data_IF_712224038629
#
_entry.id   IF_712224038629
#
_cell.length_a   1.000
_cell.length_b   1.000
_cell.length_c   1.000
_cell.angle_alpha   90.00
_cell.angle_beta   90.00
_cell.angle_gamma   90.00
#
_symmetry.space_group_name_H-M   'P 1'
#
loop_
_entity.id
_entity.type
_entity.pdbx_description
1 polymer ?
#
# COMPACT_ATOMS: atom_id res chain seq x y z
N UNK A 1 8.86 22.10 13.93
CA UNK A 1 8.41 21.79 12.82
C UNK A 1 8.86 22.06 11.37
N UNK A 2 9.24 20.32 10.41
CA UNK A 2 9.60 20.42 9.41
C UNK A 2 10.71 21.71 8.94
N UNK A 3 11.73 22.28 8.70
CA UNK A 3 12.60 23.63 8.26
C UNK A 3 12.67 22.86 6.75
N UNK A 4 12.55 21.82 6.55
CA UNK A 4 13.02 21.08 5.05
C UNK A 4 12.21 19.76 4.74
N UNK A 5 11.10 20.64 3.66
CA UNK A 5 11.01 19.43 2.77
C UNK A 5 10.90 17.87 3.17
N UNK A 6 12.44 17.63 2.53
CA UNK A 6 13.39 16.19 2.93
C UNK A 6 13.61 15.87 3.62
N UNK A 7 13.29 16.36 5.07
CA UNK A 7 13.72 16.33 6.28
C UNK A 7 12.01 15.88 7.01
N UNK A 8 11.41 14.66 6.60
CA UNK A 8 10.65 13.81 7.19
C UNK A 8 10.83 13.01 8.06
N UNK A 9 10.49 13.72 9.12
CA UNK A 9 10.28 12.25 10.56
C UNK A 9 9.35 12.88 10.96
N UNK A 10 8.51 12.47 11.68
CA UNK A 10 6.95 12.31 12.41
C UNK A 10 7.34 11.12 13.84
N UNK A 11 6.50 11.74 15.17
CA UNK A 11 6.34 11.01 16.08
C UNK A 11 4.68 10.84 15.98
N UNK A 12 3.88 9.39 16.42
CA UNK A 12 2.66 9.47 16.49
C UNK A 12 2.16 9.97 17.51
N UNK A 13 1.07 10.50 17.73
CA UNK A 13 0.26 10.81 19.10
C UNK A 13 0.40 9.74 20.16
N UNK A 14 1.10 10.05 21.14
CA UNK A 14 1.94 9.07 22.39
C UNK A 14 1.38 9.81 23.77
N UNK A 15 1.24 9.19 24.51
CA UNK A 15 0.87 9.27 25.80
C UNK A 15 2.30 9.16 26.36
N UNK A 16 2.69 10.23 27.01
CA UNK A 16 4.00 10.06 27.68
C UNK A 16 3.52 10.42 29.94
N UNK A 17 4.07 9.08 29.99
CA UNK A 17 3.76 8.99 31.44
C UNK A 17 5.17 9.25 32.17
N UNK A 18 5.38 9.39 33.56
CA UNK A 18 6.26 9.16 34.56
C UNK A 18 7.12 8.32 34.33
N UNK A 19 6.31 7.03 34.06
CA UNK A 19 7.17 5.65 33.94
C UNK A 19 7.35 5.92 32.87
N UNK A 20 7.02 5.93 31.33
CA UNK A 20 7.46 5.88 30.38
C UNK A 20 8.03 7.17 29.61
N UNK A 21 8.91 7.90 29.57
CA UNK A 21 9.55 9.28 29.01
C UNK A 21 10.35 8.72 27.67
N UNK A 22 9.51 7.79 27.35
CA UNK A 22 9.85 7.49 25.82
C UNK A 22 9.16 8.04 24.28
N UNK A 23 9.59 9.36 23.86
CA UNK A 23 8.29 9.57 22.33
C UNK A 23 9.20 8.75 21.30
N UNK A 24 8.61 8.06 20.66
CA UNK A 24 8.65 7.22 19.07
C UNK A 24 8.79 8.24 18.29
N UNK A 25 10.02 7.96 17.24
CA UNK A 25 9.83 9.13 16.15
C UNK A 25 10.60 8.13 15.37
N UNK A 26 9.56 8.63 13.98
CA UNK A 26 9.84 7.78 12.72
C UNK A 26 10.64 8.62 11.60
N UNK A 27 11.33 7.93 10.97
CA UNK A 27 12.24 8.42 9.75
C UNK A 27 11.64 8.53 8.82
N UNK A 28 11.10 8.87 7.98
CA UNK A 28 10.50 8.83 6.82
C UNK A 28 11.16 9.41 5.68
N UNK A 29 12.62 9.89 5.82
CA UNK A 29 13.52 10.55 4.46
C UNK A 29 14.52 8.89 4.20
N UNK A 30 15.04 9.16 3.26
CA UNK A 30 15.57 8.44 2.47
C UNK A 30 17.31 8.21 3.19
N UNK A 31 17.55 9.58 4.14
CA UNK A 31 18.88 9.82 4.64
C UNK A 31 18.96 9.61 6.22
N UNK A 32 19.69 9.26 6.88
CA UNK A 32 19.67 9.48 8.65
C UNK A 32 19.39 10.39 9.19
N UNK A 33 18.61 10.66 10.22
CA UNK A 33 18.20 12.28 10.62
C UNK A 33 19.12 12.18 11.76
N UNK A 34 19.62 13.66 11.92
CA UNK A 34 20.46 13.54 13.88
C UNK A 34 19.38 14.45 14.09
N UNK A 35 18.51 14.47 15.29
CA UNK A 35 17.81 14.96 16.49
C UNK A 35 18.82 15.28 17.34
N UNK A 36 19.00 16.83 17.16
CA UNK A 36 20.21 17.27 18.42
C UNK A 36 19.45 17.73 19.79
N UNK A 37 20.15 17.52 20.79
CA UNK A 37 19.49 18.18 22.13
C UNK A 37 18.65 20.12 22.04
N UNK A 38 17.44 19.97 22.37
CA UNK A 38 16.42 20.88 22.35
C UNK A 38 16.07 20.92 20.58
N UNK A 39 15.96 20.31 20.24
CA UNK A 39 15.14 20.35 18.91
C UNK A 39 13.45 20.19 19.38
N UNK A 40 13.16 20.67 19.48
CA UNK A 40 11.68 20.33 18.76
C UNK A 40 11.05 19.39 18.12
N UNK A 41 10.69 18.56 18.62
CA UNK A 41 10.11 17.46 18.04
C UNK A 41 8.32 16.97 17.85
N UNK A 42 7.94 17.90 18.52
CA UNK A 42 6.22 17.39 18.53
C UNK A 42 5.32 19.24 19.47
N UNK A 43 4.56 18.92 19.55
CA UNK A 43 3.48 19.81 20.67
C UNK A 43 2.93 18.84 21.53
N UNK A 44 3.05 19.42 22.88
CA UNK A 44 2.94 18.13 23.71
C UNK A 44 1.09 18.88 24.23
N UNK A 45 0.36 17.86 24.56
CA UNK A 45 -1.17 18.39 24.68
C UNK A 45 -1.23 18.10 26.07
N UNK A 46 -1.92 18.81 27.17
CA UNK A 46 -2.52 17.81 28.40
C UNK A 46 -3.58 17.17 27.83
N UNK A 47 -3.56 15.88 28.80
CA UNK A 47 -4.49 14.93 28.31
C UNK A 47 -6.01 15.39 28.53
N UNK A 48 -5.60 15.73 30.04
CA UNK A 48 -7.09 15.86 30.70
C UNK A 48 -8.30 16.96 29.77
N UNK A 49 -7.41 17.92 29.13
CA UNK A 49 -8.32 18.88 27.93
C UNK A 49 -8.49 18.46 26.78
N UNK A 50 -7.24 17.76 26.47
CA UNK A 50 -7.48 17.29 24.85
C UNK A 50 -8.34 15.92 24.83
N UNK A 51 -8.39 15.09 25.48
CA UNK A 51 -8.79 13.74 25.42
C UNK A 51 -10.38 13.70 25.73
N UNK A 52 -11.01 12.96 25.02
CA UNK A 52 -12.92 13.18 25.70
C UNK A 52 -12.75 12.23 26.98
N UNK A 53 -13.61 13.23 27.55
CA UNK A 53 -14.48 12.84 27.97
C UNK A 53 -15.79 11.62 28.60
N UNK A 54 -15.60 10.66 29.20
CA UNK A 54 -17.07 9.80 29.23
C UNK A 54 -18.71 10.66 29.79
N UNK A 55 -17.96 11.66 30.46
CA UNK A 55 -19.48 13.02 30.62
C UNK A 55 -19.46 13.40 29.44
N UNK A 56 -19.07 13.49 28.20
CA UNK A 56 -19.56 14.34 26.91
C UNK A 56 -20.40 13.21 26.08
N UNK A 57 -20.61 12.02 26.85
CA UNK A 57 -21.33 10.95 25.64
C UNK A 57 -22.61 10.87 26.31
N UNK A 58 -23.60 10.43 26.24
CA UNK A 58 -24.89 9.39 26.21
C UNK A 58 -24.70 8.00 26.44
N UNK A 59 -25.28 7.28 27.44
CA UNK A 59 -25.03 6.08 27.79
C UNK A 59 -25.16 5.27 26.75
N UNK A 60 -25.87 5.12 25.52
CA UNK A 60 -26.27 4.88 24.10
C UNK A 60 -24.72 4.89 23.44
N UNK A 61 -24.04 5.94 23.38
CA UNK A 61 -22.85 6.11 22.89
C UNK A 61 -21.91 5.25 23.63
N UNK A 62 -21.68 5.78 24.70
CA UNK A 62 -20.73 4.54 25.46
C UNK A 62 -20.53 3.26 24.82
N UNK A 63 -21.89 2.62 24.95
CA UNK A 63 -22.11 1.25 24.99
C UNK A 63 -21.71 0.70 23.27
N UNK A 64 -22.19 1.64 22.31
CA UNK A 64 -21.38 1.78 20.95
C UNK A 64 -19.86 1.42 21.16
N UNK A 65 -19.54 2.60 21.66
CA UNK A 65 -18.05 2.74 21.58
C UNK A 65 -17.26 1.70 22.38
N UNK A 66 -17.76 0.65 23.46
CA UNK A 66 -17.35 -0.54 24.13
C UNK A 66 -17.75 -1.52 23.36
N UNK A 67 -18.65 -1.66 22.35
CA UNK A 67 -18.86 -2.91 21.54
C UNK A 67 -17.96 -2.26 20.80
N UNK A 68 -17.42 -1.31 20.16
CA UNK A 68 -16.40 -1.18 19.47
C UNK A 68 -15.18 -1.54 19.74
N UNK A 69 -14.42 -1.20 20.75
CA UNK A 69 -13.70 -1.51 21.19
C UNK A 69 -13.18 -2.94 21.64
N UNK A 70 -14.48 -3.74 22.17
CA UNK A 70 -13.97 -5.31 22.24
C UNK A 70 -14.35 -5.74 20.70
N UNK A 71 -14.60 -5.11 19.74
CA UNK A 71 -14.04 -5.77 18.43
C UNK A 71 -12.73 -5.79 17.85
N UNK A 72 -12.00 -4.25 18.04
CA UNK A 72 -10.67 -4.08 17.62
C UNK A 72 -9.47 -4.94 18.49
N UNK A 73 -10.48 -5.00 19.84
CA UNK A 73 -9.86 -5.77 20.69
C UNK A 73 -9.65 -7.37 20.04
N UNK A 74 -10.63 -7.92 20.00
CA UNK A 74 -10.59 -9.38 19.05
C UNK A 74 -9.84 -9.56 18.02
N UNK A 75 -9.82 -7.96 17.12
CA UNK A 75 -9.37 -8.97 15.98
C UNK A 75 -7.88 -8.52 16.41
N UNK A 76 -7.25 -7.49 17.10
CA UNK A 76 -6.03 -7.18 17.45
C UNK A 76 -5.11 -8.74 17.82
N UNK A 77 -6.40 -9.46 18.72
CA UNK A 77 -5.89 -10.97 19.69
C UNK A 77 -6.07 -11.46 18.29
N UNK A 78 -6.63 -11.55 17.19
CA UNK A 78 -6.64 -12.50 16.23
C UNK A 78 -5.97 -13.02 15.51
N UNK A 79 -5.23 -11.38 14.95
CA UNK A 79 -3.65 -11.14 14.07
C UNK A 79 -2.54 -11.90 15.13
N UNK A 80 -2.57 -11.74 16.57
CA UNK A 80 -0.99 -12.28 17.28
C UNK A 80 -1.49 -14.10 17.35
N UNK A 81 -2.60 -14.44 17.52
CA UNK A 81 -2.60 -15.43 16.96
C UNK A 81 -3.01 -16.57 16.23
N UNK A 82 -1.99 -15.55 15.17
CA UNK A 82 -2.31 -16.68 13.70
C UNK A 82 -1.01 -17.74 13.51
N UNK A 83 -1.29 -18.60 14.66
CA UNK A 83 -0.42 -20.03 14.86
C UNK A 83 -0.85 -21.03 15.23
N UNK A 84 -2.64 -21.19 15.05
CA UNK A 84 -2.95 -23.02 15.04
C UNK A 84 -4.43 -22.68 14.28
N UNK A 85 -4.61 -23.07 12.94
CA UNK A 85 -6.02 -23.08 12.54
C UNK A 85 -6.85 -24.60 12.91
N UNK A 86 -8.44 -24.24 13.56
CA UNK A 86 -8.99 -25.05 13.27
C UNK A 86 -9.55 -25.18 11.95
N UNK A 87 -10.03 -26.55 11.85
CA UNK A 87 -10.50 -26.60 10.76
C UNK A 87 -12.04 -25.68 10.53
N UNK A 88 -12.32 -25.13 9.40
CA UNK A 88 -13.68 -24.18 9.46
C UNK A 88 -14.86 -25.17 9.74
N UNK A 89 -15.43 -24.77 10.05
CA UNK A 89 -16.81 -25.51 10.37
C UNK A 89 -17.54 -25.70 8.87
N UNK A 90 -18.39 -26.92 8.60
CA UNK A 90 -19.03 -27.18 7.25
C UNK A 90 -19.73 -26.60 6.60
N UNK A 91 -20.38 -25.74 7.32
CA UNK A 91 -21.53 -24.23 6.80
C UNK A 91 -20.68 -23.19 6.01
N UNK A 92 -19.41 -23.03 5.95
CA UNK A 92 -18.50 -22.05 5.00
C UNK A 92 -18.47 -23.17 3.93
N UNK A 93 -18.90 -24.25 2.84
CA UNK A 93 -18.53 -24.70 2.22
C UNK A 93 -19.55 -24.13 0.96
N UNK A 94 -20.46 -23.01 1.45
CA UNK A 94 -20.92 -22.22 0.50
C UNK A 94 -20.50 -21.32 -0.08
N UNK A 95 -20.43 -21.39 -1.32
CA UNK A 95 -19.36 -20.23 -2.38
C UNK A 95 -20.03 -18.79 -1.64
N UNK A 96 -18.93 -18.11 -1.34
CA UNK A 96 -19.78 -16.46 -1.14
C UNK A 96 -19.42 -15.88 -2.29
N UNK A 97 -20.32 -16.03 -3.22
CA UNK A 97 -19.87 -14.58 -4.15
C UNK A 97 -19.90 -13.42 -3.71
N UNK A 98 -18.74 -13.27 -4.18
CA UNK A 98 -18.00 -11.70 -3.96
C UNK A 98 -17.22 -11.23 -3.18
N UNK A 99 -16.08 -11.03 -3.09
CA UNK A 99 -14.89 -10.30 -2.95
C UNK A 99 -13.85 -10.58 -3.99
N UNK A 100 -13.35 -8.82 -4.30
CA UNK A 100 -12.33 -8.55 -5.37
C UNK A 100 -10.89 -9.16 -5.44
N UNK A 101 -10.78 -10.46 -5.80
CA UNK A 101 -9.92 -11.00 -6.67
C UNK A 101 -10.76 -10.85 -8.34
N UNK A 102 -11.08 -9.35 -8.54
CA UNK A 102 -11.38 -9.29 -10.08
C UNK A 102 -10.02 -9.35 -10.40
N UNK A 103 -9.73 -10.33 -11.13
CA UNK A 103 -8.94 -10.01 -12.31
C UNK A 103 -9.36 -9.36 -13.35
N UNK A 104 -8.62 -8.36 -12.73
CA UNK A 104 -8.57 -7.00 -14.13
C UNK A 104 -8.46 -7.80 -15.84
N UNK A 105 -9.70 -7.96 -16.59
CA UNK A 105 -9.77 -8.74 -17.49
C UNK A 105 -8.51 -6.99 -18.18
N UNK A 106 -7.33 -8.08 -18.79
CA UNK A 106 -6.38 -7.52 -18.99
C UNK A 106 -7.00 -6.57 -20.45
N UNK A 107 -6.84 -5.26 -20.11
CA UNK A 107 -7.43 -4.26 -21.47
C UNK A 107 -7.20 -5.10 -22.75
N UNK A 108 -7.88 -4.93 -23.71
CA UNK A 108 -8.02 -5.24 -25.28
C UNK A 108 -6.95 -4.58 -25.38
N UNK A 109 -5.28 -5.04 -25.85
CA UNK A 109 -4.41 -4.45 -26.77
C UNK A 109 -4.65 -3.34 -27.61
N UNK A 110 -3.69 -2.10 -27.32
CA UNK A 110 -4.47 -1.06 -27.78
C UNK A 110 -3.45 -1.27 -29.31
N UNK A 111 -3.96 -0.86 -30.66
CA UNK A 111 -3.57 -0.87 -31.85
C UNK A 111 -2.38 -0.30 -32.02
N UNK A 112 -1.44 -0.82 -32.65
CA UNK A 112 -0.20 0.37 -33.00
C UNK A 112 -1.35 1.50 -34.23
N UNK A 113 -1.84 0.98 -34.65
CA UNK A 113 -2.93 2.08 -35.67
C UNK A 113 -3.53 2.77 -34.85
N UNK A 114 -4.10 2.85 -33.74
CA UNK A 114 -4.91 3.73 -32.56
C UNK A 114 -4.06 4.67 -32.14
N UNK A 115 -2.81 4.77 -31.51
CA UNK A 115 -1.96 5.22 -31.26
C UNK A 115 -2.37 6.77 -30.79
N UNK A 116 -2.53 7.45 -32.09
CA UNK A 116 -2.41 8.99 -31.72
C UNK A 116 -4.02 9.22 -31.88
N UNK A 117 -4.84 8.28 -31.58
CA UNK A 117 -6.53 8.61 -31.61
C UNK A 117 -6.74 7.96 -29.65
N UNK A 118 -5.88 7.74 -29.63
CA UNK A 118 -5.98 6.88 -27.68
C UNK A 118 -5.16 7.84 -26.98
N UNK A 119 -4.15 8.73 -27.46
CA UNK A 119 -3.46 10.01 -27.00
C UNK A 119 -3.99 11.08 -27.14
N UNK A 120 -4.37 11.60 -25.85
CA UNK A 120 -4.94 12.96 -25.15
C UNK A 120 -4.34 14.18 -25.59
N UNK A 121 -4.28 14.99 -26.74
CA UNK A 121 -3.53 16.17 -27.16
C UNK A 121 -4.24 17.73 -26.58
N UNK A 122 -3.44 18.04 -25.66
CA UNK A 122 -4.18 19.58 -25.23
C UNK A 122 -4.60 20.09 -26.33
N UNK A 123 -5.74 20.69 -26.33
CA UNK A 123 -7.01 21.77 -27.16
C UNK A 123 -6.56 23.24 -27.19
N UNK A 124 -5.17 23.72 -27.02
CA UNK A 124 -4.58 24.97 -26.89
C UNK A 124 -3.40 24.56 -27.50
N UNK A 125 -2.84 23.52 -28.55
CA UNK A 125 -1.74 22.98 -28.84
C UNK A 125 -1.80 23.72 -30.78
N UNK A 126 -0.75 24.74 -31.17
CA UNK A 126 -0.60 24.98 -32.67
C UNK A 126 -0.90 23.83 -33.50
N UNK A 127 -1.30 23.82 -34.72
CA UNK A 127 -1.29 23.10 -35.64
C UNK A 127 0.00 22.40 -35.93
N UNK A 128 1.26 23.01 -35.56
CA UNK A 128 2.57 22.57 -35.95
C UNK A 128 2.83 22.04 -34.34
N UNK A 129 2.95 22.55 -33.51
CA UNK A 129 3.00 22.11 -32.28
C UNK A 129 2.66 20.50 -32.21
N UNK A 130 1.22 20.30 -32.22
CA UNK A 130 0.50 19.32 -32.13
C UNK A 130 1.28 18.16 -33.17
N UNK A 131 1.53 18.74 -34.21
CA UNK A 131 2.39 17.84 -35.34
C UNK A 131 4.08 17.46 -34.76
N UNK A 132 4.75 18.08 -34.09
CA UNK A 132 5.59 18.38 -33.42
C UNK A 132 5.65 16.70 -32.28
N UNK A 133 4.64 16.93 -31.42
CA UNK A 133 3.97 15.98 -31.00
C UNK A 133 3.64 14.87 -31.16
N UNK A 134 2.91 14.48 -32.29
CA UNK A 134 2.32 13.36 -33.11
C UNK A 134 3.77 12.99 -33.54
N UNK A 135 4.84 13.57 -34.03
CA UNK A 135 6.20 12.74 -34.62
C UNK A 135 6.59 12.23 -33.85
N UNK A 136 6.84 12.72 -32.46
CA UNK A 136 7.97 12.29 -31.23
C UNK A 136 7.01 10.54 -31.14
N UNK A 137 5.59 10.94 -30.59
CA UNK A 137 5.26 9.70 -30.04
C UNK A 137 5.01 8.52 -30.97
N UNK A 138 4.96 8.86 -32.48
CA UNK A 138 4.83 8.25 -33.72
C UNK A 138 6.85 7.27 -33.29
N UNK A 139 7.70 8.32 -33.05
CA UNK A 139 9.03 7.97 -33.44
C UNK A 139 9.91 6.93 -32.27
N UNK A 140 8.74 7.55 -31.25
CA UNK A 140 9.05 6.14 -29.47
C UNK A 140 7.51 5.20 -29.62
N UNK A 141 7.13 4.57 -30.71
CA UNK A 141 5.94 3.63 -30.83
C UNK A 141 6.19 2.62 -29.94
N UNK A 142 7.70 2.59 -29.82
CA UNK A 142 8.24 1.29 -29.29
C UNK A 142 8.56 1.15 -27.82
N UNK A 143 8.54 2.67 -27.02
CA UNK A 143 8.31 2.66 -25.58
C UNK A 143 6.80 2.63 -24.85
N UNK A 144 6.17 2.26 -26.21
CA UNK A 144 4.24 1.84 -25.65
C UNK A 144 4.03 0.03 -25.91
N UNK A 145 3.53 -0.23 -24.76
CA UNK A 145 2.63 -1.41 -24.92
C UNK A 145 2.08 -2.30 -26.09
N UNK A 146 2.13 -1.67 -27.17
CA UNK A 146 0.81 -2.03 -28.76
C UNK A 146 1.46 -3.05 -29.14
N UNK A 147 0.02 -3.93 -29.58
CA UNK A 147 -0.19 -5.09 -29.75
C UNK A 147 0.49 -6.41 -29.45
N UNK A 148 0.10 -6.53 -28.07
CA UNK A 148 0.42 -7.24 -27.28
C UNK A 148 2.40 -7.89 -26.89
N UNK A 149 3.10 -6.52 -27.73
CA UNK A 149 3.97 -6.42 -27.46
C UNK A 149 4.88 -6.91 -25.98
N UNK A 150 5.51 -7.74 -25.31
CA UNK A 150 6.35 -7.58 -24.32
C UNK A 150 7.46 -6.58 -24.54
N UNK A 151 8.09 -6.03 -23.32
CA UNK A 151 9.31 -5.38 -23.58
C UNK A 151 10.27 -6.73 -23.07
N UNK A 152 11.35 -6.50 -23.88
CA UNK A 152 12.25 -7.20 -24.36
C UNK A 152 13.69 -6.05 -23.64
N UNK A 153 14.69 -6.82 -22.43
CA UNK A 153 15.56 -6.11 -22.44
C UNK A 153 16.76 -7.16 -22.21
N UNK A 154 17.78 -6.40 -22.99
CA UNK A 154 18.90 -7.70 -23.47
C UNK A 154 19.85 -7.69 -22.11
N UNK A 155 19.79 -7.96 -21.05
CA UNK A 155 20.79 -8.51 -19.86
C UNK A 155 20.48 -9.49 -19.19
N UNK A 156 21.74 -10.40 -19.29
CA UNK A 156 21.49 -11.45 -18.42
C UNK A 156 22.18 -10.89 -16.55
N UNK A 157 21.14 -11.51 -15.68
CA UNK A 157 21.22 -10.94 -14.17
C UNK A 157 21.16 -11.88 -13.63
N UNK A 158 22.61 -12.28 -12.77
CA UNK A 158 23.12 -12.92 -11.89
C UNK A 158 22.48 -12.68 -10.77
N UNK A 159 21.33 -13.62 -10.20
CA UNK A 159 21.15 -13.46 -8.82
C UNK A 159 22.57 -13.72 -7.51
N UNK A 160 22.77 -12.90 -6.65
CA UNK A 160 23.29 -13.03 -6.06
C UNK A 160 23.02 -13.76 -4.56
N UNK A 161 23.43 -14.80 -3.88
CA UNK A 161 22.71 -15.50 -2.69
C UNK A 161 23.62 -15.18 -1.76
N UNK A 162 23.26 -15.67 -0.65
CA UNK A 162 23.80 -15.42 0.35
C UNK A 162 24.91 -16.81 0.99
N UNK A 163 26.13 -16.34 1.29
CA UNK A 163 27.08 -17.65 1.73
C UNK A 163 25.96 -18.59 2.45
N UNK A 164 26.25 -19.93 1.89
CA UNK A 164 25.82 -21.53 2.43
C UNK A 164 24.20 -21.41 1.93
N UNK A 165 23.41 -20.86 1.27
CA UNK A 165 22.53 -20.59 0.94
C UNK A 165 22.28 -21.89 0.11
N UNK A 166 21.32 -23.14 0.43
CA UNK A 166 20.55 -24.02 -0.18
C UNK A 166 19.14 -24.24 -0.92
N UNK A 167 19.22 -24.63 -1.97
CA UNK A 167 17.94 -24.72 -2.54
C UNK A 167 17.12 -25.70 -1.76
N UNK A 168 15.47 -24.99 -1.79
CA UNK A 168 14.54 -25.40 -1.43
C UNK A 168 13.73 -26.08 -2.29
N UNK A 169 13.13 -26.74 -2.06
CA UNK A 169 11.87 -27.63 -3.18
C UNK A 169 10.74 -27.89 -1.65
N UNK A 170 9.38 -27.06 -2.18
CA UNK A 170 8.44 -26.84 -1.27
C UNK A 170 6.93 -27.81 -2.86
N UNK A 171 6.34 -28.62 -2.12
CA UNK A 171 5.13 -28.95 -2.39
C UNK A 171 4.70 -27.48 -3.29
N UNK A 172 3.83 -27.45 -4.50
CA UNK A 172 2.81 -26.41 -4.59
C UNK A 172 1.57 -26.34 -3.77
N UNK A 173 1.26 -25.39 -3.59
CA UNK A 173 0.08 -25.06 -2.64
C UNK A 173 -1.47 -25.61 -3.79
N UNK A 174 -1.73 -26.35 -2.62
CA UNK A 174 -3.14 -27.22 -3.42
C UNK A 174 -3.90 -25.67 -3.56
N UNK A 175 -4.31 -26.15 -5.20
CA UNK A 175 -4.85 -24.90 -6.14
C UNK A 175 -6.64 -25.83 -6.36
N UNK A 176 -7.55 -24.84 -6.24
CA UNK A 176 -8.56 -25.14 -6.86
C UNK A 176 -8.74 -25.68 -8.35
N UNK A 177 -9.91 -26.36 -8.84
CA UNK A 177 -9.54 -26.96 -10.19
C UNK A 177 -9.92 -25.82 -10.76
N UNK A 178 -10.62 -25.12 -10.55
CA UNK A 178 -10.95 -24.08 -11.61
C UNK A 178 -9.68 -22.50 -11.64
N UNK A 179 -8.97 -22.70 -10.85
CA UNK A 179 -7.75 -22.01 -10.81
C UNK A 179 -6.88 -22.56 -11.56
N UNK A 180 -6.83 -23.98 -11.93
CA UNK A 180 -5.83 -24.81 -13.07
C UNK A 180 -6.14 -24.78 -14.26
N UNK A 181 -7.40 -23.99 -14.70
CA UNK A 181 -7.99 -23.86 -16.18
C UNK A 181 -7.92 -22.52 -16.73
N UNK A 182 -6.84 -22.15 -16.50
CA UNK A 182 -6.37 -20.69 -16.67
C UNK A 182 -5.28 -20.77 -17.29
#
# INVERSE_FOLDING_TARGET
FNKNPDDLFGAPDSIITPDRKYLHVSNFSKEPIIVRKGTALGIAHKPQNYLDKFSKFSSEELDKFEKHANYVKSLAQSIDKASTKPEPPSSLSEPVTGGPKTNIPLDDPTPSSRLLQTIDFAPNLTPDQRQQLEDVVLRHQQAFGLDNRLGEYNANVTIKLKPDSKPISLPPFPTSPKNREV
#
